data_IF_865987452449
#
_entry.id   IF_865987452449
#
_cell.length_a   1.000
_cell.length_b   1.000
_cell.length_c   1.000
_cell.angle_alpha   90.00
_cell.angle_beta   90.00
_cell.angle_gamma   90.00
#
_symmetry.space_group_name_H-M   'P 1'
#
loop_
_entity.id
_entity.type
_entity.pdbx_description
1 polymer ?
#
# COMPACT_ATOMS: atom_id res chain seq x y z
N UNK A 1 -12.99 -6.07 -10.99
CA UNK A 1 -13.28 -7.16 -10.48
C UNK A 1 -13.05 -8.11 -10.30
N UNK A 2 -12.82 -8.96 -8.83
CA UNK A 2 -12.58 -11.18 -9.07
C UNK A 2 -11.43 -11.18 -9.50
N UNK A 3 -10.37 -10.19 -9.93
CA UNK A 3 -8.98 -10.38 -10.51
C UNK A 3 -9.06 -11.06 -11.80
N UNK A 4 -10.25 -10.93 -12.23
CA UNK A 4 -10.55 -11.20 -14.14
C UNK A 4 -9.74 -9.86 -15.18
N UNK A 5 -9.06 -8.80 -14.83
CA UNK A 5 -8.42 -7.93 -15.34
C UNK A 5 -6.92 -8.05 -15.88
N UNK A 6 -6.26 -7.17 -16.67
CA UNK A 6 -5.32 -7.23 -17.13
C UNK A 6 -4.49 -6.91 -15.67
N UNK A 7 -2.93 -7.66 -15.66
CA UNK A 7 -1.92 -6.87 -14.68
C UNK A 7 -1.79 -5.60 -14.72
N UNK A 8 -1.67 -4.70 -13.56
CA UNK A 8 -1.85 -3.40 -13.09
C UNK A 8 -0.56 -3.15 -12.34
N UNK A 9 0.00 -2.12 -11.75
CA UNK A 9 0.17 -1.88 -10.37
C UNK A 9 -0.85 -2.26 -9.35
N UNK A 10 -0.15 -1.84 -8.21
CA UNK A 10 -1.77 -2.10 -7.19
C UNK A 10 -2.95 -1.73 -6.58
N UNK A 11 -3.95 -1.78 -7.36
CA UNK A 11 -5.28 -1.16 -7.11
C UNK A 11 -6.19 -0.88 -5.74
N UNK A 12 -5.02 -1.60 -4.51
CA UNK A 12 -5.60 -1.29 -3.32
C UNK A 12 -4.97 -2.24 -2.43
N UNK A 13 -4.69 -1.80 -1.43
CA UNK A 13 -4.48 -2.40 0.11
C UNK A 13 -4.71 -2.58 1.51
N UNK A 14 -4.49 -3.40 1.96
CA UNK A 14 -5.00 -3.97 3.22
C UNK A 14 -3.67 -4.05 4.25
N UNK A 15 -4.53 -3.11 5.70
CA UNK A 15 -2.96 -3.65 6.81
C UNK A 15 -3.78 -3.56 8.19
N UNK A 16 -3.75 -4.84 9.03
CA UNK A 16 -3.12 -6.08 8.92
C UNK A 16 -3.54 -6.85 7.97
N UNK A 17 -2.42 -7.79 6.92
CA UNK A 17 -3.02 -9.27 6.24
C UNK A 17 -3.45 -10.37 6.85
N UNK A 18 -4.36 -10.60 7.47
CA UNK A 18 -4.95 -11.65 8.06
C UNK A 18 -4.00 -13.13 7.75
N UNK A 19 -4.01 -13.12 6.29
CA UNK A 19 -3.00 -13.98 5.71
C UNK A 19 -1.61 -14.13 6.08
N UNK A 20 -0.95 -13.33 6.57
CA UNK A 20 0.75 -13.09 6.81
C UNK A 20 0.72 -13.13 8.58
N UNK A 21 0.36 -14.40 9.05
CA UNK A 21 0.75 -15.12 9.96
C UNK A 21 1.85 -14.75 10.69
N UNK A 22 1.76 -15.01 12.16
CA UNK A 22 3.35 -14.95 12.77
C UNK A 22 4.34 -16.03 12.66
N UNK A 23 3.26 -17.04 12.34
CA UNK A 23 4.18 -18.42 11.19
C UNK A 23 4.66 -18.21 10.18
N UNK A 24 3.65 -17.67 9.56
CA UNK A 24 4.32 -16.94 7.73
C UNK A 24 5.37 -15.76 8.12
N UNK A 25 5.51 -15.21 8.90
CA UNK A 25 6.40 -13.86 9.14
C UNK A 25 7.79 -14.41 9.81
N UNK A 26 7.66 -15.78 10.70
CA UNK A 26 8.82 -16.65 11.41
C UNK A 26 9.78 -16.88 9.92
N UNK A 27 8.71 -17.72 8.79
CA UNK A 27 9.49 -18.33 7.62
C UNK A 27 9.70 -17.64 6.57
N UNK A 28 9.08 -16.50 6.31
CA UNK A 28 9.71 -15.20 5.86
C UNK A 28 11.11 -14.91 6.23
N UNK A 29 11.17 -14.49 7.84
CA UNK A 29 12.01 -13.74 7.90
C UNK A 29 13.43 -14.56 7.90
N UNK A 30 13.16 -16.31 8.67
CA UNK A 30 14.22 -17.26 7.74
C UNK A 30 15.04 -17.78 6.96
N UNK A 31 13.34 -17.60 5.97
CA UNK A 31 14.08 -18.21 4.41
C UNK A 31 14.30 -17.68 3.45
N UNK A 32 14.12 -15.96 3.96
CA UNK A 32 13.85 -15.16 2.51
C UNK A 32 14.63 -13.72 3.26
N UNK A 33 14.01 -13.22 3.96
CA UNK A 33 14.58 -11.68 4.73
C UNK A 33 15.97 -11.87 5.18
N UNK A 34 16.44 -12.58 5.92
CA UNK A 34 17.62 -12.78 6.31
C UNK A 34 18.67 -13.25 5.05
N UNK A 35 18.48 -14.23 4.85
CA UNK A 35 19.23 -14.73 3.53
C UNK A 35 19.51 -13.90 2.38
N UNK A 36 18.42 -12.91 2.03
CA UNK A 36 18.58 -11.84 1.03
C UNK A 36 19.54 -11.25 1.63
N UNK A 37 19.19 -10.42 2.85
CA UNK A 37 20.64 -9.32 3.00
C UNK A 37 21.76 -9.73 3.19
N UNK A 38 22.09 -10.89 3.89
CA UNK A 38 23.11 -11.62 3.73
C UNK A 38 23.86 -12.05 2.56
N UNK A 39 22.96 -12.51 1.32
CA UNK A 39 23.52 -12.88 0.04
C UNK A 39 24.20 -11.08 -0.82
N UNK A 40 23.33 -10.06 -0.02
CA UNK A 40 23.56 -8.60 -0.67
C UNK A 40 24.93 -8.48 0.15
N UNK A 41 25.02 -8.15 1.17
CA UNK A 41 26.21 -8.19 2.06
C UNK A 41 27.39 -9.13 1.91
N UNK A 42 27.47 -10.42 1.21
CA UNK A 42 28.45 -11.10 0.66
C UNK A 42 29.06 -10.64 -0.89
N UNK A 43 27.87 -9.82 -1.24
CA UNK A 43 28.50 -9.34 -2.61
C UNK A 43 28.95 -8.01 -3.01
N UNK A 44 29.29 -7.42 -1.48
CA UNK A 44 29.67 -6.31 -1.31
C UNK A 44 28.80 -5.10 -1.61
N UNK A 45 27.34 -5.49 -2.31
CA UNK A 45 26.22 -4.89 -1.69
C UNK A 45 25.41 -4.14 -1.06
N UNK A 46 25.93 -3.95 0.41
CA UNK A 46 25.22 -3.61 1.48
C UNK A 46 23.89 -2.36 1.32
N UNK A 47 22.65 -3.24 1.03
CA UNK A 47 20.99 -2.28 1.27
C UNK A 47 21.33 -1.39 2.22
N UNK A 48 20.69 -0.36 2.68
CA UNK A 48 20.30 0.71 3.65
C UNK A 48 18.90 0.91 3.00
N UNK A 49 18.34 1.43 4.04
CA UNK A 49 16.72 1.78 3.84
C UNK A 49 15.57 1.21 3.82
N UNK A 50 13.88 0.85 2.91
CA UNK A 50 13.24 0.12 2.82
C UNK A 50 13.49 -0.89 2.02
N UNK A 51 13.13 -1.96 2.19
CA UNK A 51 13.24 -3.19 1.10
C UNK A 51 12.06 -3.79 1.58
N UNK A 52 10.91 -3.50 0.49
CA UNK A 52 9.73 -4.07 0.58
C UNK A 52 9.56 -5.54 -0.53
N UNK A 53 9.15 -6.52 -0.07
CA UNK A 53 8.86 -7.99 -0.63
C UNK A 53 7.66 -8.47 -1.03
N UNK A 54 7.76 -8.71 -2.30
CA UNK A 54 6.22 -8.51 -2.94
C UNK A 54 6.23 -10.52 -3.27
N UNK A 55 5.40 -10.83 -1.93
CA UNK A 55 5.26 -12.21 -2.03
C UNK A 55 3.91 -12.84 -2.22
N UNK A 56 3.90 -14.73 -2.66
CA UNK A 56 3.02 -14.77 -2.99
C UNK A 56 3.21 -16.01 -1.74
N UNK A 57 1.90 -16.27 -1.23
CA UNK A 57 1.56 -17.80 -0.51
C UNK A 57 0.98 -18.88 -1.12
N UNK A 58 1.84 -19.55 -1.22
CA UNK A 58 1.55 -20.77 -2.23
C UNK A 58 1.56 -21.90 -0.84
N UNK A 59 1.17 -23.08 -1.51
CA UNK A 59 1.04 -24.46 -1.25
C UNK A 59 2.10 -24.97 -0.33
N UNK A 60 3.21 -24.59 -1.29
CA UNK A 60 4.63 -24.63 -1.04
C UNK A 60 5.24 -23.84 -0.20
N UNK A 61 4.64 -22.91 0.70
CA UNK A 61 4.82 -21.48 1.37
C UNK A 61 5.05 -20.26 0.57
N UNK A 62 5.89 -19.34 1.48
CA UNK A 62 5.72 -18.44 1.12
C UNK A 62 6.82 -17.83 -0.53
N UNK A 63 6.43 -17.10 -1.11
CA UNK A 63 7.38 -17.18 -2.67
C UNK A 63 7.91 -15.98 -3.04
N UNK A 64 8.99 -15.18 -3.26
CA UNK A 64 8.92 -13.85 -3.76
C UNK A 64 8.90 -13.69 -5.12
N UNK A 65 7.64 -13.05 -5.51
CA UNK A 65 7.32 -12.17 -6.51
C UNK A 65 8.46 -11.08 -6.89
N UNK A 66 9.01 -10.07 -6.00
CA UNK A 66 9.35 -9.00 -6.94
C UNK A 66 10.18 -8.63 -5.34
N UNK A 67 11.70 -7.65 -5.81
CA UNK A 67 11.68 -6.52 -4.47
C UNK A 67 11.86 -4.89 -5.55
N UNK A 68 11.64 -4.31 -4.36
CA UNK A 68 10.96 -2.74 -4.19
C UNK A 68 12.13 -2.54 -3.28
N UNK A 69 13.14 -1.54 -3.84
CA UNK A 69 14.16 -1.12 -2.82
C UNK A 69 13.50 0.64 -2.54
N UNK A 70 12.41 0.65 -2.03
CA UNK A 70 11.65 1.73 -1.72
C UNK A 70 10.29 1.38 -1.36
N UNK A 71 9.36 1.90 -0.24
CA UNK A 71 8.38 1.74 0.10
C UNK A 71 7.31 1.24 -1.17
N UNK A 72 6.82 0.49 -0.64
CA UNK A 72 5.52 -0.05 -1.53
C UNK A 72 4.28 1.39 -1.99
N UNK A 73 4.02 1.14 -3.09
CA UNK A 73 2.73 2.10 -3.82
C UNK A 73 1.48 0.94 -4.34
N UNK A 74 0.85 0.93 -4.03
CA UNK A 74 0.03 1.22 -2.55
C UNK A 74 -0.25 1.15 -1.14
N UNK A 75 0.85 0.44 -0.61
CA UNK A 75 1.25 -0.49 0.87
C UNK A 75 1.50 0.63 1.92
N UNK A 76 2.43 1.79 1.25
CA UNK A 76 3.12 3.31 1.93
C UNK A 76 1.98 3.61 2.48
N UNK A 77 0.60 3.76 1.93
CA UNK A 77 -0.70 4.36 2.20
C UNK A 77 -1.40 3.55 3.39
N UNK A 78 -1.23 2.56 3.67
CA UNK A 78 -1.89 1.66 4.87
C UNK A 78 -1.00 1.24 6.20
N UNK A 79 0.44 1.26 5.94
CA UNK A 79 1.56 0.89 6.45
C UNK A 79 1.85 2.13 7.28
N UNK A 80 2.38 3.53 7.04
CA UNK A 80 2.68 4.76 7.83
C UNK A 80 1.47 5.30 8.37
N UNK A 81 0.36 5.14 8.18
CA UNK A 81 -0.69 5.40 9.23
C UNK A 81 -0.98 5.19 9.95
N UNK A 82 -0.54 3.63 10.33
CA UNK A 82 -0.57 2.66 11.44
C UNK A 82 0.92 2.97 12.27
N UNK A 83 1.80 3.72 11.88
CA UNK A 83 3.03 3.69 12.35
C UNK A 83 3.15 4.90 13.85
N UNK A 84 3.39 4.27 14.65
CA UNK A 84 3.58 5.45 15.93
C UNK A 84 4.80 5.99 16.33
N UNK A 85 6.05 5.55 15.68
CA UNK A 85 7.14 5.41 15.87
C UNK A 85 7.59 7.00 14.69
N UNK A 86 7.98 8.03 15.19
CA UNK A 86 8.40 8.92 14.09
C UNK A 86 8.61 8.72 13.52
N UNK A 87 8.68 8.82 11.76
CA UNK A 87 9.13 7.87 10.50
C UNK A 87 10.68 8.64 10.33
N UNK A 88 10.76 9.95 10.93
CA UNK A 88 12.39 10.76 10.41
C UNK A 88 12.99 9.71 11.72
N UNK A 89 13.20 9.89 13.07
CA UNK A 89 13.39 8.70 13.53
C UNK A 89 14.07 7.25 12.82
N UNK A 90 13.10 7.13 12.62
CA UNK A 90 13.16 5.59 11.80
C UNK A 90 14.57 5.75 10.32
N UNK A 91 13.96 6.74 9.59
CA UNK A 91 14.78 7.21 8.77
C UNK A 91 16.31 7.20 9.09
N UNK A 92 16.13 8.16 10.26
CA UNK A 92 17.29 8.94 10.77
C UNK A 92 18.28 7.30 11.36
N UNK A 93 17.76 6.85 11.86
CA UNK A 93 18.52 5.51 12.60
C UNK A 93 19.26 4.31 11.67
N UNK A 94 18.22 4.42 10.43
CA UNK A 94 18.05 3.51 9.52
C UNK A 94 19.63 3.84 8.65
N UNK A 95 20.07 5.05 8.69
CA UNK A 95 21.07 5.95 7.65
C UNK A 95 22.54 5.87 8.54
N UNK A 96 21.90 5.78 9.72
CA UNK A 96 23.18 5.98 10.78
C UNK A 96 23.29 4.45 10.92
N UNK A 97 22.89 3.64 10.96
CA UNK A 97 23.09 1.90 11.05
C UNK A 97 22.75 1.56 12.61
N UNK A 98 21.98 2.50 12.96
CA UNK A 98 21.17 2.27 14.91
C UNK A 98 19.99 1.67 14.65
N UNK A 99 19.17 1.25 13.47
CA UNK A 99 17.93 0.46 13.42
C UNK A 99 17.59 -0.50 14.57
N UNK A 100 18.53 -0.62 15.30
CA UNK A 100 18.74 -2.11 16.30
C UNK A 100 18.36 -1.61 17.62
N UNK A 101 18.74 0.30 18.11
CA UNK A 101 18.88 0.85 19.10
C UNK A 101 17.34 1.70 19.04
N UNK A 102 16.04 1.60 18.03
CA UNK A 102 15.28 2.20 17.92
C UNK A 102 14.22 1.10 18.07
N UNK A 103 12.99 1.42 19.10
CA UNK A 103 12.10 0.80 18.68
C UNK A 103 10.60 0.92 17.99
N UNK A 104 10.77 0.31 16.91
CA UNK A 104 9.78 0.37 16.41
C UNK A 104 8.29 0.03 16.67
N UNK A 105 7.45 1.43 16.73
CA UNK A 105 6.11 0.59 17.21
C UNK A 105 5.07 0.69 16.21
N UNK A 106 3.91 0.42 15.76
CA UNK A 106 2.86 0.10 15.29
C UNK A 106 1.63 0.48 16.38
N UNK A 107 0.33 0.84 15.48
CA UNK A 107 -0.86 1.03 16.64
C UNK A 107 -1.35 -0.28 15.83
N UNK A 108 -2.60 -0.75 16.79
CA UNK A 108 -3.26 -1.83 16.64
C UNK A 108 -4.87 -1.39 15.58
N UNK A 109 -4.86 -0.46 15.13
CA UNK A 109 -5.38 -0.43 13.85
C UNK A 109 -5.17 -1.07 12.63
N UNK A 110 -7.11 -1.00 12.02
CA UNK A 110 -6.23 -1.35 10.91
C UNK A 110 -6.40 -0.63 9.69
N UNK A 111 -6.07 -0.63 7.83
CA UNK A 111 -6.26 0.76 7.35
C UNK A 111 -6.41 -0.35 5.94
N UNK A 112 -7.09 0.27 5.30
CA UNK A 112 -7.78 -0.46 3.82
C UNK A 112 -7.26 1.49 2.63
N UNK A 113 -6.63 0.57 1.37
CA UNK A 113 -6.20 2.00 0.98
C UNK A 113 -7.41 1.54 -0.80
N UNK A 114 -7.71 2.22 -1.38
CA UNK A 114 -8.95 1.61 -2.60
C UNK A 114 -8.09 2.83 -3.50
N UNK A 115 -7.50 2.43 -4.60
CA UNK A 115 -7.27 3.45 -5.90
C UNK A 115 -7.81 3.28 -6.43
N UNK A 116 -8.34 4.86 -6.78
CA UNK A 116 -8.98 5.26 -7.95
C UNK A 116 -7.83 5.76 -9.30
N UNK A 117 -8.39 5.12 -10.36
CA UNK A 117 -7.88 5.18 -11.96
C UNK A 117 -8.20 5.72 -12.58
N UNK A 118 -7.64 6.44 -13.74
CA UNK A 118 -8.49 6.49 -14.94
C UNK A 118 -8.87 5.39 -15.54
N UNK A 119 -9.73 5.40 -16.43
CA UNK A 119 -10.55 4.28 -17.15
C UNK A 119 -9.80 4.07 -18.52
N UNK A 120 -9.54 2.81 -18.70
CA UNK A 120 -8.54 2.17 -19.81
C UNK A 120 -7.37 1.54 -19.04
N UNK A 121 -6.86 2.62 -17.79
CA UNK A 121 -5.35 2.06 -17.09
C UNK A 121 -5.47 0.25 -17.28
N UNK A 122 -4.37 -0.41 -17.20
CA UNK A 122 -3.19 -0.33 -17.93
C UNK A 122 -2.72 0.47 -18.91
N UNK A 123 -3.76 -0.03 -19.86
CA UNK A 123 -3.51 0.73 -21.34
C UNK A 123 -3.67 1.86 -21.79
N UNK A 124 -4.67 2.25 -22.61
CA UNK A 124 -4.89 3.57 -22.92
C UNK A 124 -5.92 4.12 -21.94
N UNK A 125 -5.55 5.06 -21.29
CA UNK A 125 -6.35 6.37 -21.03
C UNK A 125 -6.61 8.04 -20.92
N UNK A 126 -7.46 8.26 -20.72
CA UNK A 126 -7.34 9.85 -21.14
C UNK A 126 -7.30 10.63 -19.53
N UNK A 127 -6.85 11.69 -19.69
CA UNK A 127 -6.07 12.44 -18.95
C UNK A 127 -6.19 13.83 -19.05
N UNK A 128 -6.18 15.12 -17.79
CA UNK A 128 -6.75 16.43 -17.69
C UNK A 128 -8.22 16.44 -17.52
N UNK A 129 -8.51 15.77 -16.67
CA UNK A 129 -10.13 15.48 -15.93
C UNK A 129 -9.60 16.34 -14.93
N UNK A 130 -10.28 17.15 -14.19
CA UNK A 130 -10.58 18.01 -13.08
C UNK A 130 -10.61 17.17 -11.97
N UNK A 131 -9.81 16.80 -10.55
CA UNK A 131 -10.04 16.04 -9.61
C UNK A 131 -10.53 17.02 -9.07
N UNK A 132 -11.85 16.29 -8.15
CA UNK A 132 -12.50 17.01 -6.94
C UNK A 132 -12.86 16.59 -5.65
N UNK A 133 -12.19 16.91 -4.56
CA UNK A 133 -11.36 16.26 -3.08
C UNK A 133 -12.37 17.03 -2.33
N UNK A 134 -13.66 16.49 -1.38
CA UNK A 134 -13.92 17.17 -0.41
C UNK A 134 -12.81 17.56 0.69
N UNK A 135 -12.87 18.85 0.99
CA UNK A 135 -11.66 19.50 1.92
C UNK A 135 -11.89 18.30 3.51
N UNK A 136 -12.60 18.17 4.00
CA UNK A 136 -12.75 17.03 5.22
C UNK A 136 -11.82 15.82 4.69
N UNK A 137 -11.83 15.47 3.80
CA UNK A 137 -10.96 14.31 3.32
C UNK A 137 -9.50 14.18 2.85
N UNK A 138 -8.83 15.49 2.99
CA UNK A 138 -7.51 15.72 2.97
C UNK A 138 -6.57 14.74 3.18
N UNK A 139 -6.48 14.91 4.85
CA UNK A 139 -5.78 13.69 5.61
C UNK A 139 -5.90 12.52 4.90
N UNK A 140 -6.48 11.87 3.94
CA UNK A 140 -7.42 10.44 3.74
C UNK A 140 -6.74 10.26 2.07
N UNK A 141 -6.25 11.25 1.80
CA UNK A 141 -6.15 11.41 0.16
C UNK A 141 -4.90 11.43 -0.32
N UNK A 142 -4.18 10.59 -0.96
CA UNK A 142 -2.68 10.66 -1.66
C UNK A 142 -3.09 10.39 -3.02
N UNK A 143 -2.42 11.78 -3.39
CA UNK A 143 -2.28 12.22 -4.66
C UNK A 143 -1.30 11.80 -5.48
N UNK A 144 -1.49 11.15 -6.42
CA UNK A 144 -0.38 10.18 -7.04
C UNK A 144 -0.46 10.48 -8.76
N UNK A 145 -1.41 10.06 -9.76
CA UNK A 145 -1.50 10.81 -11.25
C UNK A 145 -2.21 11.89 -11.30
N UNK A 146 -1.78 13.06 -10.25
CA UNK A 146 -2.44 14.54 -10.56
C UNK A 146 -1.42 15.50 -10.73
N UNK A 147 -1.65 16.14 -11.57
CA UNK A 147 -1.11 17.71 -11.83
C UNK A 147 -2.13 19.28 -11.83
N UNK A 148 -1.29 20.22 -11.26
CA UNK A 148 -1.93 21.37 -11.37
C UNK A 148 -2.19 21.81 -12.85
N UNK A 149 -3.23 22.18 -13.74
CA UNK A 149 -3.48 23.06 -14.68
C UNK A 149 -4.19 24.00 -14.36
N UNK A 150 -3.89 25.23 -14.06
CA UNK A 150 -4.21 26.65 -13.77
C UNK A 150 -4.85 26.62 -12.50
N UNK A 151 -3.73 25.87 -11.51
CA UNK A 151 -4.31 25.99 -10.06
C UNK A 151 -5.05 25.10 -10.10
N UNK A 152 -5.85 24.17 -10.82
CA UNK A 152 -6.92 22.85 -10.66
C UNK A 152 -6.13 21.66 -10.63
N UNK A 153 -6.13 20.89 -9.74
CA UNK A 153 -5.98 19.54 -9.65
C UNK A 153 -6.49 19.01 -11.05
N UNK A 154 -5.82 18.39 -11.97
CA UNK A 154 -6.57 17.28 -13.20
C UNK A 154 -5.53 16.09 -13.03
N UNK A 155 -6.30 15.01 -13.37
CA UNK A 155 -5.75 13.67 -13.88
C UNK A 155 -4.43 13.47 -14.81
N UNK A 156 -3.36 13.58 -14.67
CA UNK A 156 -2.03 13.51 -14.88
C UNK A 156 -1.39 11.73 -15.31
N UNK A 157 -1.86 10.71 -14.49
CA UNK A 157 -1.81 9.29 -14.39
C UNK A 157 -2.73 8.23 -14.98
N UNK A 158 -2.21 7.24 -14.75
CA UNK A 158 -3.35 6.00 -14.86
C UNK A 158 -3.79 5.50 -13.28
N UNK A 159 -2.97 5.51 -11.98
CA UNK A 159 -3.44 5.82 -11.06
C UNK A 159 -3.35 7.30 -10.22
N UNK A 160 -4.71 7.42 -9.98
CA UNK A 160 -4.54 9.14 -9.51
C UNK A 160 -4.61 9.09 -8.72
N UNK A 161 -5.22 8.37 -7.44
CA UNK A 161 -5.60 8.69 -6.09
C UNK A 161 -5.58 7.51 -5.33
N UNK A 162 -4.86 7.31 -3.77
CA UNK A 162 -5.17 6.51 -3.27
C UNK A 162 -6.34 7.39 -1.86
N UNK A 163 -7.24 6.79 -2.12
CA UNK A 163 -7.96 6.88 -0.20
C UNK A 163 -7.93 5.99 0.36
N UNK A 164 -7.96 6.34 1.84
CA UNK A 164 -7.33 5.19 2.69
C UNK A 164 -8.46 5.66 3.66
N UNK A 165 -8.71 4.47 4.34
CA UNK A 165 -9.72 4.45 5.56
C UNK A 165 -8.88 3.27 6.46
N UNK A 166 -9.24 4.32 8.19
CA UNK A 166 -8.10 3.74 8.97
C UNK A 166 -9.97 3.45 10.46
N UNK A 167 -9.75 2.52 10.83
CA UNK A 167 -10.68 1.86 12.07
C UNK A 167 -9.72 0.90 12.54
N UNK A 168 -10.58 0.62 13.96
CA UNK A 168 -10.47 -0.30 14.66
C UNK A 168 -10.05 -1.95 14.48
N UNK A 169 -11.34 -1.61 13.51
CA UNK A 169 -11.33 -3.38 12.79
C UNK A 169 -10.80 -3.25 11.63
N UNK A 170 -10.55 -4.36 10.88
CA UNK A 170 -10.31 -4.12 9.08
C UNK A 170 -12.08 -4.21 8.43
N UNK A 171 -13.31 -4.94 8.63
CA UNK A 171 -14.33 -4.55 8.09
C UNK A 171 -14.58 -2.65 7.96
N UNK A 172 -14.37 -2.11 9.18
CA UNK A 172 -14.64 -0.85 9.43
C UNK A 172 -13.61 0.12 8.37
N UNK A 173 -12.36 -0.23 8.66
CA UNK A 173 -11.74 0.55 7.32
C UNK A 173 -11.96 0.16 6.34
N UNK A 174 -12.14 -0.88 5.65
CA UNK A 174 -12.46 -1.31 4.28
C UNK A 174 -13.82 -0.19 3.70
N UNK A 175 -14.60 -0.20 4.49
CA UNK A 175 -16.22 0.30 4.80
C UNK A 175 -15.64 1.96 4.65
N UNK A 176 -15.22 2.55 5.28
CA UNK A 176 -14.70 3.83 5.54
C UNK A 176 -14.10 4.45 4.46
N UNK A 177 -12.63 3.67 3.87
CA UNK A 177 -12.06 3.61 2.95
C UNK A 177 -13.42 3.81 1.31
N UNK A 178 -14.06 2.70 1.20
CA UNK A 178 -15.14 3.17 -0.09
C UNK A 178 -16.11 4.38 0.25
N UNK A 179 -16.68 4.63 1.64
CA UNK A 179 -17.44 5.75 1.95
C UNK A 179 -16.90 6.85 1.35
N UNK A 180 -15.35 6.99 1.77
CA UNK A 180 -14.66 8.48 1.51
C UNK A 180 -14.55 7.96 -0.11
N UNK A 181 -14.55 7.10 -1.04
CA UNK A 181 -14.07 6.64 -2.52
C UNK A 181 -15.31 7.49 -3.01
N UNK A 182 -16.67 7.18 -2.34
CA UNK A 182 -17.86 7.73 -3.34
C UNK A 182 -17.98 9.09 -3.17
N UNK A 183 -17.33 10.28 -2.53
CA UNK A 183 -17.33 11.05 -2.16
C UNK A 183 -16.90 12.31 -2.94
N UNK A 184 -15.41 11.51 -4.08
CA UNK A 184 -14.44 11.72 -4.34
C UNK A 184 -14.35 11.69 -6.00
N UNK A 185 -14.47 12.73 -6.77
CA UNK A 185 -15.01 12.85 -7.85
C UNK A 185 -13.82 13.02 -9.47
N UNK A 186 -13.81 13.01 -10.32
CA UNK A 186 -13.18 12.90 -11.69
C UNK A 186 -13.77 12.23 -12.44
N UNK A 187 -14.14 12.59 -13.90
CA UNK A 187 -14.67 11.91 -15.21
C UNK A 187 -13.68 10.99 -15.92
N UNK A 188 -14.13 9.52 -15.72
CA UNK A 188 -13.49 8.25 -16.00
C UNK A 188 -12.91 7.60 -15.07
N UNK A 189 -13.32 8.15 -13.99
CA UNK A 189 -12.64 7.82 -12.83
C UNK A 189 -13.69 6.08 -12.15
N UNK A 190 -12.15 5.01 -12.03
CA UNK A 190 -12.43 3.82 -12.21
C UNK A 190 -11.83 3.34 -10.65
N UNK A 191 -12.26 2.41 -10.01
CA UNK A 191 -11.64 1.61 -8.69
C UNK A 191 -12.61 0.23 -8.85
N UNK A 192 -11.68 -0.54 -8.37
CA UNK A 192 -12.01 -1.73 -7.56
C UNK A 192 -12.96 -1.67 -6.59
N UNK A 193 -13.89 -2.61 -6.81
CA UNK A 193 -14.92 -2.74 -5.79
C UNK A 193 -15.10 -4.08 -4.21
N UNK A 194 -13.64 -4.54 -4.46
CA UNK A 194 -13.04 -6.01 -4.39
C UNK A 194 -12.23 -5.55 -3.38
N UNK A 195 -11.38 -4.42 -3.02
CA UNK A 195 -10.17 -4.46 -1.84
C UNK A 195 -11.05 -4.91 -0.47
N UNK A 196 -9.97 -5.96 -0.25
CA UNK A 196 -9.58 -6.61 1.29
C UNK A 196 -10.98 -7.74 1.28
N UNK A 197 -12.05 -8.13 0.13
CA UNK A 197 -13.30 -8.83 0.18
C UNK A 197 -12.38 -10.50 0.12
N UNK A 198 -11.35 -11.04 -0.06
CA UNK A 198 -10.32 -11.97 0.61
C UNK A 198 -10.23 -12.05 1.68
N UNK A 199 -9.81 -10.80 2.24
CA UNK A 199 -9.40 -10.67 4.12
C UNK A 199 -10.07 -11.41 4.27
N UNK A 200 -11.57 -10.53 4.58
CA UNK A 200 -12.78 -10.39 5.33
C UNK A 200 -13.67 -11.64 5.30
N UNK A 201 -13.62 -12.62 4.32
CA UNK A 201 -13.38 -14.42 4.17
C UNK A 201 -12.81 -14.94 4.86
N UNK A 202 -11.82 -14.77 5.82
CA UNK A 202 -11.33 -15.55 6.51
C UNK A 202 -11.05 -14.98 8.07
N UNK A 203 -11.61 -13.66 8.13
CA UNK A 203 -11.72 -12.90 9.54
C UNK A 203 -13.49 -13.73 10.32
N UNK A 204 -14.15 -14.26 9.68
CA UNK A 204 -15.46 -14.70 9.35
C UNK A 204 -15.34 -16.11 9.97
N UNK A 205 -14.41 -17.42 9.91
CA UNK A 205 -13.93 -18.52 10.69
C UNK A 205 -13.21 -18.43 11.35
#
# INVERSE_FOLDING_TARGET
DNDTGPNTGGMGTIAPNPYYTPEIAAVCMKEIFIPTINAMNSEGRTFKGCLYFGLMLTKSGPKVIEYNCRFGDPETQVVLPLLETDLLTVMTATAQERLSDTEIRFGDRAACCVIMASDGYPLSYKKGFEVSVPNDLAGSVYYAGVTLENGRPVTSGGRVLGVVGIADRLPDAIKDAYDKVGRIHFENAFYRRDIGRKAMKKTEV
#
